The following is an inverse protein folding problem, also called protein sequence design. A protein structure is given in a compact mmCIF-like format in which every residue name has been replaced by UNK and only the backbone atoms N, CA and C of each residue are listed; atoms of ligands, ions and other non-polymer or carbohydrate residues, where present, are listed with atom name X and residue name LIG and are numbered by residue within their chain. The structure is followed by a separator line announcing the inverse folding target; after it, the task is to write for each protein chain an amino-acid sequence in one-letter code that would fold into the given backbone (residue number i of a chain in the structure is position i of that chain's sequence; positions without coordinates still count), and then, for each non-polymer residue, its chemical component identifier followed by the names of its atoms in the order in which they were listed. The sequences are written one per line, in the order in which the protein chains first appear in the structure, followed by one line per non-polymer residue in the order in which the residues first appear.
data_IF_779132355515
#
_entry.id   IF_779132355515
#
_cell.length_a   1.000
_cell.length_b   1.000
_cell.length_c   1.000
_cell.angle_alpha   90.00
_cell.angle_beta   90.00
_cell.angle_gamma   90.00
#
_symmetry.space_group_name_H-M   'P 1'
#
loop_
_entity.id
_entity.type
_entity.pdbx_description
1 polymer ?
#
# COMPACT_ATOMS: atom_id res chain seq x y z
N UNK A 1 -3.43 -10.35 9.76
CA UNK A 1 -2.70 -11.21 11.14
C UNK A 1 -3.69 -10.41 12.74
N UNK A 2 -3.74 -10.98 13.69
CA UNK A 2 -4.59 -9.90 14.85
C UNK A 2 -3.36 -10.15 15.64
N UNK A 3 -3.02 -8.93 16.46
CA UNK A 3 -2.39 -8.31 16.98
C UNK A 3 -2.83 -7.97 18.37
N UNK A 4 -2.39 -8.46 19.72
CA UNK A 4 -3.02 -7.62 20.94
C UNK A 4 -2.14 -6.42 21.31
N UNK A 5 -2.41 -5.60 21.69
CA UNK A 5 -1.98 -4.03 21.84
C UNK A 5 -2.18 -4.22 23.30
N UNK A 6 -0.84 -4.40 24.50
CA UNK A 6 -1.34 -4.20 26.02
C UNK A 6 -0.76 -3.00 26.40
N UNK A 7 -1.42 -1.94 27.05
CA UNK A 7 -1.34 -0.89 27.69
C UNK A 7 -0.83 -1.19 29.16
N UNK A 8 0.52 -1.18 28.98
CA UNK A 8 1.26 -1.56 30.85
C UNK A 8 0.83 -0.37 31.81
N UNK A 9 0.22 0.67 31.65
CA UNK A 9 0.14 1.54 32.49
C UNK A 9 -1.63 1.36 32.41
N UNK A 10 -2.49 1.34 32.13
CA UNK A 10 -3.68 0.81 32.07
C UNK A 10 -4.38 -0.90 32.66
N UNK A 11 -3.23 -1.46 32.28
CA UNK A 11 -4.09 -2.62 32.50
C UNK A 11 -4.59 -3.42 31.35
N UNK A 12 -4.94 -2.24 30.30
CA UNK A 12 -6.13 -2.28 29.26
C UNK A 12 -5.96 -3.10 27.87
N UNK A 13 -6.30 -3.59 27.06
CA UNK A 13 -5.62 -4.77 25.75
C UNK A 13 -6.62 -4.03 24.88
N UNK A 14 -6.04 -4.03 23.93
CA UNK A 14 -6.57 -3.71 22.41
C UNK A 14 -6.49 -4.91 21.45
N UNK A 15 -7.47 -5.19 20.18
CA UNK A 15 -7.21 -6.13 19.49
C UNK A 15 -6.95 -5.31 17.80
N UNK A 16 -5.72 -5.27 17.26
CA UNK A 16 -5.68 -4.55 16.25
C UNK A 16 -5.94 -5.34 14.99
N UNK A 17 -6.35 -5.59 13.71
CA UNK A 17 -5.96 -6.33 12.79
C UNK A 17 -4.93 -5.48 11.80
N UNK A 18 -3.99 -5.96 11.72
CA UNK A 18 -2.18 -5.55 10.76
C UNK A 18 -3.64 -5.86 9.13
N UNK A 19 -3.13 -4.87 8.53
CA UNK A 19 -3.36 -5.31 6.84
C UNK A 19 -2.52 -6.20 6.45
N UNK A 20 -2.73 -7.06 5.63
CA UNK A 20 -1.72 -7.36 4.43
C UNK A 20 -1.15 -6.79 3.19
N UNK A 21 -0.40 -7.45 2.26
CA UNK A 21 0.41 -6.26 1.49
C UNK A 21 -0.66 -5.19 0.83
N UNK A 22 -1.47 -6.00 0.31
CA UNK A 22 -2.72 -5.30 -0.60
C UNK A 22 -3.99 -4.41 0.32
N UNK A 23 -4.06 -4.72 1.50
CA UNK A 23 -4.82 -4.23 2.51
C UNK A 23 -3.99 -2.80 2.78
N UNK A 24 -2.55 -2.81 3.21
CA UNK A 24 -1.37 -1.43 3.41
C UNK A 24 -1.29 -1.13 1.94
N UNK A 25 -1.29 -1.09 0.82
CA UNK A 25 -1.52 -0.83 -0.71
C UNK A 25 -1.88 0.31 -0.46
N UNK A 26 -3.76 -0.17 -0.26
CA UNK A 26 -4.99 0.43 -0.18
C UNK A 26 -5.22 1.80 0.65
N UNK A 27 -4.45 1.21 1.94
CA UNK A 27 -4.41 2.07 2.92
C UNK A 27 -3.32 3.07 2.39
N UNK A 28 -1.72 3.22 2.16
CA UNK A 28 -1.07 4.27 1.64
C UNK A 28 -1.71 5.27 0.64
N UNK A 29 -2.49 4.62 -0.15
CA UNK A 29 -3.43 5.68 -0.93
C UNK A 29 -4.39 6.72 -0.14
N UNK A 30 -5.00 6.03 0.92
CA UNK A 30 -5.65 6.51 1.59
C UNK A 30 -5.31 7.47 2.62
N UNK A 31 -3.90 7.35 3.42
CA UNK A 31 -3.14 7.85 4.06
C UNK A 31 -2.54 9.22 3.27
N UNK A 32 -2.41 9.08 2.14
CA UNK A 32 -1.37 10.01 1.37
C UNK A 32 -2.86 10.73 1.43
N UNK A 33 -4.00 10.78 0.93
CA UNK A 33 -5.10 12.04 0.42
C UNK A 33 -5.29 12.40 2.50
N UNK A 34 -5.04 11.99 3.06
CA UNK A 34 -5.44 12.49 4.92
C UNK A 34 -4.08 13.06 5.05
N UNK A 35 -3.03 12.42 4.24
CA UNK A 35 -1.76 13.82 5.43
C UNK A 35 -1.93 14.99 4.81
N UNK A 36 -2.02 16.24 5.81
CA UNK A 36 -1.99 17.55 5.72
C UNK A 36 -0.83 18.47 6.36
N UNK A 37 0.40 17.51 6.57
CA UNK A 37 1.51 17.48 7.95
C UNK A 37 2.24 17.91 6.55
N UNK A 38 2.46 18.04 5.80
CA UNK A 38 3.45 18.27 4.04
C UNK A 38 4.10 17.05 3.61
N UNK A 39 4.29 15.92 4.07
CA UNK A 39 5.47 14.75 4.33
C UNK A 39 4.41 14.31 3.87
N UNK A 40 3.49 14.06 2.88
CA UNK A 40 2.34 12.90 2.03
C UNK A 40 3.21 11.89 1.16
N UNK A 41 4.57 12.20 0.49
CA UNK A 41 5.45 12.00 -0.36
C UNK A 41 5.82 10.71 -0.10
N UNK A 42 6.24 10.28 1.22
CA UNK A 42 6.56 8.86 1.94
C UNK A 42 5.53 7.98 1.81
N UNK A 43 4.21 8.57 1.62
CA UNK A 43 3.37 7.18 1.40
C UNK A 43 3.52 6.75 -0.22
N UNK A 44 3.66 7.85 -0.91
CA UNK A 44 4.10 7.17 -2.14
C UNK A 44 5.77 5.85 -2.33
N UNK A 45 6.59 6.47 -1.84
CA UNK A 45 7.81 5.51 -1.48
C UNK A 45 7.45 4.52 -0.71
N UNK A 46 6.53 4.05 0.42
CA UNK A 46 6.06 3.01 0.74
C UNK A 46 5.18 2.06 0.01
N UNK A 47 4.40 2.72 -0.71
CA UNK A 47 3.06 2.16 -1.94
C UNK A 47 4.30 1.51 -2.91
N UNK A 48 5.24 1.83 -3.36
CA UNK A 48 6.10 0.99 -4.00
C UNK A 48 7.04 0.37 -3.57
N UNK A 49 7.39 0.44 -2.50
CA UNK A 49 7.93 -0.91 -1.65
C UNK A 49 6.83 -2.14 -1.55
N UNK A 50 5.63 -1.94 -1.00
CA UNK A 50 4.70 -2.59 -0.77
C UNK A 50 4.27 -3.15 -2.08
N UNK A 51 3.88 -2.51 -3.34
CA UNK A 51 3.55 -2.81 -4.41
C UNK A 51 4.61 -4.10 -4.83
N UNK A 52 5.72 -3.87 -4.34
CA UNK A 52 6.97 -4.94 -5.37
C UNK A 52 7.28 -6.47 -4.49
N UNK A 53 6.22 -6.07 -3.18
CA UNK A 53 6.46 -7.08 -2.61
C UNK A 53 5.06 -8.44 -2.86
N UNK A 54 4.29 -7.71 -3.54
CA UNK A 54 3.04 -8.42 -4.02
C UNK A 54 3.45 -9.43 -5.05
N UNK A 55 3.40 -10.87 -4.86
CA UNK A 55 4.16 -11.37 -5.94
C UNK A 55 3.00 -11.96 -7.20
N UNK A 56 1.59 -12.48 -6.98
CA UNK A 56 0.72 -12.23 -7.71
C UNK A 56 -0.42 -11.63 -7.73
N UNK A 57 0.06 -10.55 -8.67
CA UNK A 57 -1.23 -9.47 -8.71
C UNK A 57 -2.64 -10.03 -9.17
N UNK A 58 -2.58 -10.98 -10.15
CA UNK A 58 -3.91 -11.46 -10.58
C UNK A 58 -4.91 -12.21 -9.46
N UNK A 59 -4.24 -12.79 -8.68
CA UNK A 59 -4.78 -13.31 -7.68
C UNK A 59 -5.58 -12.52 -6.24
N UNK A 60 -4.68 -11.59 -6.34
CA UNK A 60 -4.76 -9.97 -5.47
C UNK A 60 -6.08 -9.39 -6.33
N UNK A 61 -6.33 -9.46 -7.58
CA UNK A 61 -6.84 -8.48 -8.13
C UNK A 61 -8.47 -8.81 -7.91
N UNK A 62 -8.58 -10.28 -7.67
CA UNK A 62 -10.05 -10.99 -7.06
C UNK A 62 -10.36 -10.60 -5.80
N UNK A 63 -9.82 -10.14 -5.23
CA UNK A 63 -9.92 -9.58 -3.35
C UNK A 63 -10.52 -8.36 -3.39
N UNK A 64 -10.05 -7.49 -4.50
CA UNK A 64 -10.92 -6.33 -4.66
C UNK A 64 -12.32 -6.54 -4.79
N UNK A 65 -13.10 -5.77 -3.39
CA UNK A 65 -14.79 -5.72 -3.31
C UNK A 65 -15.08 -4.30 -3.89
N UNK A 66 -14.18 -3.47 -3.24
CA UNK A 66 -14.95 -2.00 -3.37
C UNK A 66 -14.95 -1.25 -4.56
N UNK A 67 -15.58 0.22 -4.98
CA UNK A 67 -15.45 1.13 -5.77
C UNK A 67 -14.30 1.98 -5.17
N UNK A 68 -14.03 1.86 -3.96
CA UNK A 68 -13.29 2.68 -3.46
C UNK A 68 -11.81 2.50 -3.34
N UNK A 69 -11.75 1.14 -3.45
CA UNK A 69 -10.01 0.36 -3.53
C UNK A 69 -9.66 0.50 -4.93
N UNK A 70 -10.51 0.46 -6.23
CA UNK A 70 -10.11 1.02 -7.30
C UNK A 70 -10.02 2.27 -7.07
N UNK A 71 -10.97 3.00 -6.94
CA UNK A 71 -10.22 4.98 -6.49
C UNK A 71 -9.12 5.24 -6.13
N UNK A 72 -8.98 3.97 -5.04
CA UNK A 72 -7.39 3.83 -4.44
C UNK A 72 -6.72 3.81 -5.22
N UNK A 73 -6.48 2.25 -5.75
CA UNK A 73 -5.35 1.83 -6.52
C UNK A 73 -5.19 2.78 -7.79
N UNK A 74 -6.07 3.33 -8.34
CA UNK A 74 -6.58 4.09 -9.58
C UNK A 74 -5.55 5.16 -9.28
N UNK A 75 -5.67 6.00 -8.45
CA UNK A 75 -4.92 7.02 -7.62
C UNK A 75 -3.45 6.72 -7.41
N UNK A 76 -3.17 5.73 -7.08
CA UNK A 76 -1.70 5.22 -7.02
C UNK A 76 -0.92 5.03 -8.59
N UNK A 77 -1.70 4.75 -9.56
CA UNK A 77 -1.05 4.23 -10.38
C UNK A 77 -0.60 5.62 -11.70
N UNK A 78 -1.45 6.45 -11.42
CA UNK A 78 -1.58 8.09 -11.86
C UNK A 78 -0.11 8.48 -11.01
N UNK A 79 0.28 8.25 -9.75
CA UNK A 79 1.32 8.75 -9.23
C UNK A 79 2.67 7.25 -9.63
N UNK A 80 2.46 6.51 -9.56
CA UNK A 80 3.63 5.44 -9.41
C UNK A 80 3.85 5.02 -11.11
N UNK A 81 4.06 5.90 -11.56
CA UNK A 81 4.47 5.82 -13.09
C UNK A 81 5.68 4.87 -13.50
N UNK A 82 5.87 4.40 -14.29
CA UNK A 82 7.64 4.00 -14.72
C UNK A 82 8.66 4.78 -14.25
N UNK A 83 8.42 5.79 -14.49
CA UNK A 83 9.63 6.54 -14.83
C UNK A 83 9.67 7.52 -12.94
N UNK A 84 8.53 7.47 -12.40
CA UNK A 84 8.61 7.74 -10.64
C UNK A 84 10.07 7.35 -9.88
N UNK A 85 10.05 8.52 -9.36
CA UNK A 85 11.07 8.58 -8.17
C UNK A 85 10.94 7.69 -7.33
N UNK A 86 9.78 7.26 -6.76
CA UNK A 86 9.43 6.23 -5.64
C UNK A 86 9.87 4.74 -6.05
N UNK A 87 10.50 4.99 -7.38
CA UNK A 87 10.95 3.29 -7.66
C UNK A 87 12.69 2.82 -7.64
N UNK A 88 13.21 4.68 -7.58
CA UNK A 88 14.66 4.21 -7.33
C UNK A 88 15.45 4.10 -6.04
N UNK A 89 14.95 3.50 -4.82
CA UNK A 89 15.28 2.71 -4.06
C UNK A 89 15.33 1.55 -4.23
N UNK A 90 14.40 0.72 -5.03
CA UNK A 90 14.14 -0.68 -5.14
C UNK A 90 15.26 -0.86 -6.61
N UNK A 91 15.76 -2.16 -6.29
CA UNK A 91 16.43 -3.23 -7.17
C UNK A 91 15.22 -3.17 -8.90
N UNK A 92 15.82 -3.40 -9.84
CA UNK A 92 15.64 -3.42 -10.88
C UNK A 92 14.21 -4.88 -11.09
N UNK A 93 14.34 -5.89 -10.09
CA UNK A 93 13.38 -6.80 -9.98
C UNK A 93 11.85 -6.44 -9.41
N UNK A 94 12.97 -5.80 -7.99
CA UNK A 94 11.33 -4.99 -7.27
C UNK A 94 10.71 -4.35 -8.04
N UNK A 95 11.04 -3.10 -8.57
CA UNK A 95 10.56 -2.14 -9.35
C UNK A 95 9.91 -2.84 -10.92
N UNK A 96 9.99 -3.66 -11.44
CA UNK A 96 9.28 -4.79 -12.56
C UNK A 96 8.01 -5.27 -11.59
N UNK A 97 7.98 -5.90 -10.53
CA UNK A 97 7.10 -6.57 -9.49
C UNK A 97 5.88 -5.23 -9.31
N UNK A 98 6.79 -4.24 -8.71
CA UNK A 98 6.05 -3.49 -8.37
C UNK A 98 5.03 -2.36 -9.60
N UNK A 99 5.59 -2.67 -10.64
CA UNK A 99 5.21 -1.78 -11.85
C UNK A 99 3.84 -2.83 -11.96
N UNK A 100 4.55 -4.15 -11.99
CA UNK A 100 2.77 -5.18 -12.95
C UNK A 100 1.82 -5.12 -11.97
N UNK A 101 2.27 -5.15 -10.71
CA UNK A 101 1.18 -5.28 -9.43
C UNK A 101 0.12 -3.98 -9.47
N UNK A 102 0.81 -2.33 -10.25
CA UNK A 102 0.23 -1.82 -9.84
C UNK A 102 -1.00 -1.21 -11.43
N UNK A 103 -0.47 -2.29 -12.75
CA UNK A 103 -0.93 -2.10 -13.64
C UNK A 103 -2.11 -3.04 -13.98
N UNK A 104 -1.63 -4.16 -13.21
CA UNK A 104 -2.77 -5.51 -13.53
C UNK A 104 -4.36 -4.60 -12.35
N UNK A 105 -3.69 -4.08 -11.19
CA UNK A 105 -5.14 -4.37 -10.04
C UNK A 105 -5.97 -3.12 -10.70
N UNK A 106 -5.63 -2.53 -12.06
CA UNK A 106 -6.54 -0.86 -11.97
C UNK A 106 -6.59 -0.79 -13.63
#
# INVERSE_FOLDING_TARGET
MLVTLIDRHENNEAMLRIPDLLGALILKSAAYKADNMGDREKHLYDAALIASLIDNPDSEASRLHSKNDYKRLRFLKSKLTKDSIYWDTLDAKHKLNGLDVINTLV
#
